data_IF_179269283879
#
_entry.id   IF_179269283879
#
_cell.length_a   1.000
_cell.length_b   1.000
_cell.length_c   1.000
_cell.angle_alpha   90.00
_cell.angle_beta   90.00
_cell.angle_gamma   90.00
#
_symmetry.space_group_name_H-M   'P 1'
#
loop_
_entity.id
_entity.type
_entity.pdbx_description
1 polymer ?
#
# COMPACT_ATOMS: atom_id res chain seq x y z
N UNK A 1 21.99 -48.04 46.31
CA UNK A 1 20.95 -46.77 45.88
C UNK A 1 19.76 -47.64 44.71
N UNK A 2 18.86 -47.61 45.53
CA UNK A 2 17.70 -48.29 44.83
C UNK A 2 16.76 -46.85 43.92
N UNK A 3 17.20 -46.73 42.73
CA UNK A 3 15.92 -45.99 41.61
C UNK A 3 14.91 -46.81 41.82
N UNK A 4 13.71 -45.94 42.48
CA UNK A 4 12.43 -46.30 42.18
C UNK A 4 12.53 -45.83 40.51
N UNK A 5 11.70 -47.15 40.61
CA UNK A 5 11.13 -46.83 38.48
C UNK A 5 10.03 -45.76 38.95
N UNK A 6 9.54 -45.03 40.04
CA UNK A 6 9.12 -43.72 39.91
C UNK A 6 9.69 -42.71 39.96
N UNK A 7 11.18 -43.11 40.27
CA UNK A 7 11.91 -41.57 40.04
C UNK A 7 12.34 -41.78 38.51
N UNK A 8 12.40 -42.81 38.61
CA UNK A 8 12.21 -42.62 36.28
C UNK A 8 11.34 -42.22 35.53
N UNK A 9 10.35 -42.34 36.11
CA UNK A 9 9.25 -42.13 35.55
C UNK A 9 8.64 -40.76 35.84
N UNK A 10 8.78 -40.43 36.95
CA UNK A 10 8.46 -38.50 37.16
C UNK A 10 9.81 -37.84 36.14
N UNK A 11 11.65 -38.09 36.15
CA UNK A 11 12.05 -37.97 35.25
C UNK A 11 11.97 -37.87 33.73
N UNK A 12 11.39 -38.48 33.34
CA UNK A 12 10.70 -38.83 31.85
C UNK A 12 9.51 -37.91 31.67
N UNK A 13 9.13 -37.65 32.89
CA UNK A 13 7.72 -37.21 32.06
C UNK A 13 8.08 -35.54 32.85
N UNK A 14 8.97 -35.21 33.57
CA UNK A 14 9.71 -33.68 33.87
C UNK A 14 10.31 -33.28 32.55
N UNK A 15 10.87 -34.08 31.88
CA UNK A 15 11.69 -33.85 30.76
C UNK A 15 11.15 -33.49 29.67
N UNK A 16 9.75 -34.61 29.34
CA UNK A 16 8.80 -34.46 28.25
C UNK A 16 8.13 -33.20 28.03
N UNK A 17 8.44 -32.35 29.89
CA UNK A 17 6.87 -31.48 29.56
C UNK A 17 7.28 -29.74 28.77
N UNK A 18 8.75 -29.98 28.44
CA UNK A 18 9.56 -28.74 28.17
C UNK A 18 9.71 -28.85 26.30
N UNK A 19 9.20 -29.86 26.06
CA UNK A 19 9.41 -30.18 23.88
C UNK A 19 8.44 -30.14 23.42
N UNK A 20 7.32 -29.32 24.00
CA UNK A 20 6.12 -28.96 23.01
C UNK A 20 6.10 -27.71 22.35
N UNK A 21 7.61 -27.34 21.64
CA UNK A 21 7.83 -26.44 21.16
C UNK A 21 6.82 -26.00 19.77
N UNK A 22 5.67 -25.35 19.83
CA UNK A 22 4.76 -25.32 18.72
C UNK A 22 5.94 -24.45 17.55
N UNK A 23 6.04 -25.34 16.74
CA UNK A 23 6.34 -25.25 15.11
C UNK A 23 5.30 -24.54 14.65
N UNK A 24 5.37 -22.77 14.54
CA UNK A 24 4.38 -22.28 13.56
C UNK A 24 4.10 -23.34 12.28
N UNK A 25 2.97 -23.72 12.28
CA UNK A 25 2.92 -24.05 10.67
C UNK A 25 2.42 -23.02 9.92
N UNK A 26 3.41 -22.87 8.67
CA UNK A 26 3.57 -21.54 7.81
C UNK A 26 2.43 -20.90 7.63
N UNK A 27 2.04 -19.88 8.53
CA UNK A 27 1.17 -18.62 8.53
C UNK A 27 1.33 -17.74 7.32
N UNK A 28 0.16 -18.17 6.21
CA UNK A 28 0.66 -17.09 4.88
C UNK A 28 0.94 -15.36 5.62
N UNK A 29 2.00 -15.05 5.76
CA UNK A 29 1.93 -14.13 6.82
C UNK A 29 2.32 -13.24 5.20
N UNK A 30 2.00 -11.89 5.42
CA UNK A 30 2.73 -10.54 3.87
C UNK A 30 4.30 -10.52 4.44
N UNK A 31 4.75 -10.60 3.43
CA UNK A 31 6.39 -10.12 3.95
C UNK A 31 6.62 -9.03 2.91
N UNK A 32 7.27 -7.97 3.79
CA UNK A 32 7.83 -6.89 2.80
C UNK A 32 9.28 -7.74 1.61
N UNK A 33 9.56 -6.94 0.91
CA UNK A 33 11.16 -6.60 0.22
C UNK A 33 11.86 -7.49 0.98
N UNK A 34 11.79 -7.51 2.32
CA UNK A 34 13.59 -8.37 3.23
C UNK A 34 13.27 -8.92 3.72
N UNK A 35 12.07 -10.06 3.55
CA UNK A 35 11.08 -11.17 4.08
C UNK A 35 10.83 -10.86 5.19
N UNK A 36 10.79 -9.73 5.81
CA UNK A 36 10.00 -9.60 7.22
C UNK A 36 8.55 -9.60 7.12
N UNK A 37 7.63 -9.99 8.42
CA UNK A 37 6.67 -10.39 8.46
C UNK A 37 6.28 -8.93 8.73
N UNK A 38 5.16 -8.49 7.84
CA UNK A 38 4.09 -7.33 8.20
C UNK A 38 2.96 -7.24 8.24
N UNK A 39 2.54 -6.98 9.32
CA UNK A 39 0.97 -6.31 9.25
C UNK A 39 0.10 -5.62 8.32
N UNK A 40 -0.52 -5.87 8.23
CA UNK A 40 -1.70 -5.27 6.91
C UNK A 40 -1.95 -4.23 7.75
N UNK A 41 -1.87 -3.00 7.27
CA UNK A 41 -2.83 -1.83 7.39
C UNK A 41 -3.28 -1.19 6.38
N UNK A 42 -4.58 -2.03 6.55
CA UNK A 42 -6.03 -1.50 5.54
C UNK A 42 -5.96 0.35 5.39
N UNK A 43 -5.47 1.23 6.46
CA UNK A 43 -5.46 2.56 6.03
C UNK A 43 -4.37 3.14 5.27
N UNK A 44 -3.48 2.03 4.84
CA UNK A 44 -2.41 2.78 3.56
C UNK A 44 -3.09 2.34 2.24
N UNK A 45 -3.64 1.15 2.10
CA UNK A 45 -4.31 0.55 0.89
C UNK A 45 -5.70 1.75 0.68
N UNK A 46 -6.42 2.76 1.34
CA UNK A 46 -7.36 2.89 1.27
C UNK A 46 -6.96 4.84 1.97
N UNK A 47 -6.30 5.28 0.62
CA UNK A 47 -6.00 6.60 0.59
C UNK A 47 -6.90 7.46 -0.13
N UNK A 48 -8.09 8.13 0.76
CA UNK A 48 -9.00 9.34 -0.13
C UNK A 48 -8.63 10.55 -0.21
N UNK A 49 -7.43 10.77 0.43
CA UNK A 49 -6.89 12.46 0.04
C UNK A 49 -6.26 11.97 -1.38
N UNK A 50 -5.28 11.13 -1.66
CA UNK A 50 -4.81 11.37 -2.39
C UNK A 50 -6.23 10.96 -4.17
N UNK A 51 -7.07 10.86 -3.80
CA UNK A 51 -8.24 10.50 -4.73
C UNK A 51 -8.99 11.97 -4.89
N UNK A 52 -9.14 12.48 -3.99
CA UNK A 52 -9.06 14.46 -4.00
C UNK A 52 -8.29 14.98 -4.89
N UNK A 53 -6.89 14.59 -4.51
CA UNK A 53 -5.89 15.18 -5.21
C UNK A 53 -6.24 15.47 -6.34
N UNK A 54 -5.93 13.54 -6.62
CA UNK A 54 -6.10 13.30 -7.96
C UNK A 54 -7.44 14.24 -9.12
N UNK A 55 -8.46 14.41 -8.50
CA UNK A 55 -10.02 14.68 -9.22
C UNK A 55 -9.85 16.49 -9.22
N UNK A 56 -9.24 17.10 -8.43
CA UNK A 56 -8.52 18.40 -8.50
C UNK A 56 -7.44 18.78 -9.47
N UNK A 57 -6.72 17.73 -9.74
CA UNK A 57 -5.88 17.79 -10.60
C UNK A 57 -6.43 17.68 -11.84
N UNK A 58 -7.55 16.50 -12.30
CA UNK A 58 -8.20 16.64 -13.37
C UNK A 58 -9.03 17.97 -13.78
N UNK A 59 -9.63 18.56 -12.66
CA UNK A 59 -10.35 19.66 -13.24
C UNK A 59 -9.27 20.88 -13.54
N UNK A 60 -8.38 20.98 -12.82
CA UNK A 60 -7.23 21.95 -13.00
C UNK A 60 -6.98 21.92 -14.59
N UNK A 61 -6.98 20.92 -14.71
CA UNK A 61 -6.18 20.72 -16.24
C UNK A 61 -7.26 20.61 -17.68
N UNK A 62 -8.95 20.45 -17.54
CA UNK A 62 -9.66 20.55 -18.16
C UNK A 62 -10.11 22.01 -18.37
N UNK A 63 -9.69 23.23 -17.18
CA UNK A 63 -9.75 24.44 -17.59
C UNK A 63 -8.63 24.73 -17.89
N UNK A 64 -7.76 24.53 -18.12
CA UNK A 64 -6.30 25.27 -18.67
C UNK A 64 -6.62 24.94 -20.37
N UNK A 65 -6.99 22.98 -20.74
CA UNK A 65 -7.56 23.14 -22.05
C UNK A 65 -8.40 24.16 -22.72
N UNK A 66 -9.49 24.42 -21.90
CA UNK A 66 -10.62 25.47 -22.30
C UNK A 66 -9.96 27.07 -22.47
N UNK A 67 -9.18 27.58 -21.52
CA UNK A 67 -8.24 28.01 -21.77
C UNK A 67 -7.20 28.45 -23.14
N UNK A 68 -6.64 27.70 -23.24
CA UNK A 68 -5.81 27.37 -24.62
C UNK A 68 -6.61 27.42 -25.62
N UNK A 69 -7.54 27.18 -25.76
CA UNK A 69 -8.63 26.83 -26.80
C UNK A 69 -9.55 28.21 -27.09
N UNK A 70 -9.68 28.76 -26.34
CA UNK A 70 -9.95 30.41 -26.40
C UNK A 70 -8.69 31.07 -26.53
N UNK A 71 -7.98 31.51 -26.41
CA UNK A 71 -6.55 32.17 -26.93
C UNK A 71 -6.96 31.69 -28.32
N UNK A 72 -6.29 30.43 -28.65
CA UNK A 72 -6.03 30.06 -30.15
C UNK A 72 -7.28 30.80 -31.08
N UNK A 73 -8.44 30.62 -30.47
CA UNK A 73 -9.93 31.34 -31.21
C UNK A 73 -9.30 32.67 -30.90
N UNK A 74 -8.67 33.49 -30.30
CA UNK A 74 -8.82 34.83 -29.78
C UNK A 74 -7.88 35.21 -31.31
N UNK A 75 -6.78 34.63 -31.46
CA UNK A 75 -5.42 34.81 -31.92
C UNK A 75 -5.90 34.33 -33.82
N UNK A 76 -6.43 33.47 -33.48
CA UNK A 76 -6.82 33.16 -35.69
C UNK A 76 -7.88 34.12 -35.72
N UNK A 77 -8.89 35.07 -34.86
CA UNK A 77 -9.44 36.45 -35.34
C UNK A 77 -8.80 37.26 -35.51
N UNK A 78 -8.04 37.79 -34.71
CA UNK A 78 -6.91 39.04 -34.61
C UNK A 78 -6.18 39.05 -35.51
N UNK A 79 -5.84 37.70 -36.56
CA UNK A 79 -5.18 37.36 -37.59
C UNK A 79 -6.03 37.55 -39.07
N UNK A 80 -7.04 37.48 -38.93
CA UNK A 80 -8.23 37.40 -39.84
C UNK A 80 -8.49 39.20 -39.69
N UNK A 81 -8.53 39.79 -38.82
CA UNK A 81 -8.72 41.26 -38.65
C UNK A 81 -7.81 42.22 -38.99
N UNK A 82 -6.44 41.78 -38.73
CA UNK A 82 -5.26 42.28 -39.25
C UNK A 82 -4.99 42.04 -40.80
N UNK A 83 -5.19 41.49 -41.62
CA UNK A 83 -5.31 40.85 -42.80
C UNK A 83 -6.61 41.36 -43.67
N UNK A 84 -7.76 41.81 -43.19
CA UNK A 84 -8.59 42.43 -43.64
C UNK A 84 -8.36 44.45 -43.59
N UNK A 85 -6.91 44.61 -42.62
CA UNK A 85 -6.69 45.98 -42.59
C UNK A 85 -5.69 46.30 -43.99
N UNK A 86 -5.33 45.41 -44.32
CA UNK A 86 -3.85 45.81 -45.08
C UNK A 86 -4.38 45.41 -46.65
#
# INVERSE_FOLDING_TARGET
>A
MRFSLFTLVALVSAASAGLVRRVDVNVPAMTNSEGKVVAFNAAEVFQPAKKRDLENKKRALAQRKREVSHKKRAIAQNKRDVSQEQ
#
